data_IF_536915639698
#
_entry.id   IF_536915639698
#
_cell.length_a   1.000
_cell.length_b   1.000
_cell.length_c   1.000
_cell.angle_alpha   90.00
_cell.angle_beta   90.00
_cell.angle_gamma   90.00
#
_symmetry.space_group_name_H-M   'P 1'
#
loop_
_entity.id
_entity.type
_entity.pdbx_description
1 polymer ?
#
# COMPACT_ATOMS: atom_id res chain seq x y z
N UNK A 1 27.79 19.13 -9.13
CA UNK A 1 26.26 19.22 -8.25
C UNK A 1 25.87 17.66 -7.86
N UNK A 2 25.86 17.06 -6.94
CA UNK A 2 25.69 15.56 -7.15
C UNK A 2 24.36 15.24 -6.70
N UNK A 3 23.98 14.45 -7.68
CA UNK A 3 22.17 13.99 -7.55
C UNK A 3 22.06 13.48 -6.08
N UNK A 4 20.81 14.29 -5.55
CA UNK A 4 20.38 13.69 -4.29
C UNK A 4 20.07 11.91 -4.81
N UNK A 5 20.75 11.52 -4.28
CA UNK A 5 20.54 9.51 -3.73
C UNK A 5 18.61 9.29 -3.60
N UNK A 6 18.52 8.95 -4.74
CA UNK A 6 16.71 8.44 -4.44
C UNK A 6 16.68 7.13 -3.50
N UNK A 7 17.61 6.88 -2.83
CA UNK A 7 17.27 5.82 -1.72
C UNK A 7 16.79 6.46 -0.94
N UNK A 8 17.08 7.21 -0.43
CA UNK A 8 16.55 8.46 0.53
C UNK A 8 15.71 9.18 0.77
N UNK A 9 14.92 9.06 -0.21
CA UNK A 9 13.41 9.52 -0.40
C UNK A 9 12.86 8.63 0.75
N UNK A 10 11.87 9.11 1.75
CA UNK A 10 10.76 8.28 2.57
C UNK A 10 9.79 7.91 1.25
N UNK A 11 9.49 6.48 1.45
CA UNK A 11 8.63 6.01 0.92
C UNK A 11 7.32 7.07 0.64
N UNK A 12 6.47 7.18 -0.28
CA UNK A 12 5.16 8.18 -0.24
C UNK A 12 4.16 7.90 0.20
N UNK A 13 4.57 6.66 1.22
CA UNK A 13 3.66 5.83 2.49
C UNK A 13 3.74 6.38 3.66
N UNK A 14 4.99 7.20 3.85
CA UNK A 14 5.83 7.66 5.08
C UNK A 14 4.88 8.95 5.44
N UNK A 15 4.11 10.13 4.82
CA UNK A 15 4.01 11.39 4.88
C UNK A 15 2.15 11.59 4.59
N UNK A 16 1.05 10.37 4.16
CA UNK A 16 0.09 10.87 4.22
C UNK A 16 -1.11 9.69 5.86
N UNK A 17 -2.02 10.81 6.14
CA UNK A 17 -2.99 9.65 7.23
C UNK A 17 -3.35 8.23 6.42
N UNK A 18 -3.93 8.02 6.96
CA UNK A 18 -4.46 6.08 5.95
C UNK A 18 -5.36 6.70 5.29
N UNK A 19 -5.70 5.54 4.12
CA UNK A 19 -6.08 5.85 2.70
C UNK A 19 -5.44 7.02 1.84
N UNK A 20 -4.39 6.34 1.69
CA UNK A 20 -3.47 6.99 0.39
C UNK A 20 -4.50 6.24 -0.61
N UNK A 21 -5.16 6.44 -1.75
CA UNK A 21 -5.35 6.04 -2.86
C UNK A 21 -4.20 5.92 -3.37
N UNK A 22 -4.13 4.54 -4.43
CA UNK A 22 -3.01 4.14 -4.93
C UNK A 22 -3.07 4.72 -6.28
N UNK A 23 -1.82 5.44 -6.88
CA UNK A 23 -1.70 5.64 -8.35
C UNK A 23 -2.10 4.39 -9.09
N UNK A 24 -2.31 3.66 -9.00
CA UNK A 24 -2.19 2.38 -9.73
C UNK A 24 -3.68 1.76 -9.83
N UNK A 25 -4.27 2.37 -10.92
CA UNK A 25 -5.48 2.07 -11.40
C UNK A 25 -6.02 0.29 -11.45
N UNK A 26 -5.33 -0.67 -11.91
CA UNK A 26 -5.70 -1.70 -11.79
C UNK A 26 -5.66 -2.37 -10.23
N UNK A 27 -5.10 -1.92 -8.97
CA UNK A 27 -4.86 -2.31 -7.88
C UNK A 27 -6.26 -2.15 -6.83
N UNK A 28 -6.57 -3.34 -6.69
CA UNK A 28 -7.81 -3.26 -5.78
C UNK A 28 -7.58 -3.06 -4.36
N UNK A 29 -8.88 -1.48 -4.39
CA UNK A 29 -8.84 -1.05 -3.25
C UNK A 29 -8.86 -1.19 -1.87
N UNK A 30 -8.58 -1.56 -0.97
CA UNK A 30 -8.99 -2.25 0.44
C UNK A 30 -9.02 -1.29 1.55
N UNK A 31 -10.12 -1.57 2.25
CA UNK A 31 -10.60 -0.50 3.54
C UNK A 31 -10.36 -1.31 4.69
N UNK A 32 -9.84 -2.12 4.60
CA UNK A 32 -9.52 -2.89 6.35
C UNK A 32 -8.36 -3.93 5.98
N UNK A 33 -7.53 -3.80 6.88
CA UNK A 33 -6.44 -5.14 7.09
C UNK A 33 -7.34 -6.12 7.59
N UNK A 34 -6.53 -7.25 6.91
CA UNK A 34 -7.78 -8.78 6.95
C UNK A 34 -6.82 -9.31 8.27
N UNK A 35 -6.06 -8.57 9.18
CA UNK A 35 -5.41 -9.55 10.43
C UNK A 35 -6.09 -8.22 12.26
N UNK A 36 -6.64 -6.77 11.71
CA UNK A 36 -6.22 -6.30 12.57
C UNK A 36 -7.47 -4.91 12.25
N UNK A 37 -8.20 -5.05 11.52
CA UNK A 37 -9.39 -4.51 10.76
C UNK A 37 -8.65 -2.78 10.91
N UNK A 38 -7.56 -2.46 10.94
CA UNK A 38 -7.56 -0.85 10.95
C UNK A 38 -7.46 -0.61 9.35
N UNK A 39 -7.95 0.58 9.63
CA UNK A 39 -8.48 1.55 8.06
C UNK A 39 -6.51 2.56 7.59
N UNK A 40 -5.41 2.14 8.67
CA UNK A 40 -3.90 2.31 8.55
C UNK A 40 -3.56 1.73 7.79
N UNK A 41 -3.69 1.84 6.06
CA UNK A 41 -3.45 0.96 5.25
C UNK A 41 -2.29 2.32 4.03
N UNK A 42 -1.94 1.50 3.40
CA UNK A 42 -0.68 2.26 2.49
C UNK A 42 -0.01 1.04 1.44
N UNK A 43 0.21 1.45 0.48
CA UNK A 43 1.00 1.16 -0.58
C UNK A 43 1.85 0.46 -0.17
N UNK A 44 2.48 -0.69 -0.68
CA UNK A 44 4.04 -0.81 -0.35
C UNK A 44 4.43 -1.29 -2.07
N UNK A 45 5.79 -1.34 -2.00
CA UNK A 45 7.07 -1.59 -2.90
C UNK A 45 6.88 -3.22 -3.23
N UNK A 46 6.85 -3.58 -2.26
CA UNK A 46 7.14 -5.36 -2.66
C UNK A 46 6.31 -6.29 -3.60
N UNK A 47 5.05 -5.36 -3.68
CA UNK A 47 4.35 -6.08 -5.33
C UNK A 47 3.52 -4.77 -5.81
N UNK A 48 3.25 -4.74 -6.60
CA UNK A 48 1.72 -3.99 -7.76
C UNK A 48 0.75 -4.34 -7.34
N UNK A 49 -0.19 -4.63 -5.99
CA UNK A 49 -0.45 -5.18 -5.14
C UNK A 49 -0.47 -5.44 -3.53
N UNK A 50 0.39 -4.88 -3.36
CA UNK A 50 1.17 -5.37 -1.87
C UNK A 50 0.20 -3.90 -1.37
N UNK A 51 -0.03 -4.05 -0.08
CA UNK A 51 -0.70 -3.23 0.88
C UNK A 51 -0.09 -3.25 2.16
N UNK A 52 0.47 -2.47 2.93
CA UNK A 52 1.14 -2.04 4.62
C UNK A 52 0.17 -1.82 5.54
N UNK A 53 -0.17 -2.55 6.43
CA UNK A 53 -0.66 -1.84 7.12
C UNK A 53 0.07 -1.24 8.39
N UNK A 54 0.20 0.15 9.28
CA UNK A 54 0.71 0.85 9.83
C UNK A 54 0.36 0.30 11.23
N UNK A 55 -0.77 -0.14 11.82
CA UNK A 55 -0.89 -0.84 12.83
C UNK A 55 -0.10 -1.78 13.52
N UNK A 56 -0.35 -2.91 12.98
CA UNK A 56 0.24 -4.14 12.79
C UNK A 56 1.26 -4.79 12.31
N UNK A 57 1.64 -3.56 11.06
CA UNK A 57 3.09 -3.64 10.81
C UNK A 57 3.35 -5.36 9.71
N UNK A 58 2.16 -5.69 8.61
CA UNK A 58 2.15 -6.34 8.09
C UNK A 58 1.59 -6.36 6.67
N UNK A 59 2.38 -6.67 5.63
CA UNK A 59 2.28 -6.75 4.42
C UNK A 59 1.50 -7.94 3.77
N UNK A 60 0.69 -7.35 2.84
CA UNK A 60 -0.26 -8.32 2.05
C UNK A 60 -0.56 -8.15 0.54
N UNK A 61 -0.84 -8.70 0.11
CA UNK A 61 -1.74 -8.17 -1.62
C UNK A 61 -2.96 -8.58 -1.79
N UNK A 62 -3.48 -8.01 -2.31
CA UNK A 62 -4.69 -7.75 -2.88
C UNK A 62 -5.56 -8.17 -4.24
N UNK A 63 -5.88 -9.48 -5.24
CA UNK A 63 -5.68 -9.14 -6.26
C UNK A 63 -7.83 -9.58 -6.38
N UNK A 64 -8.26 -8.91 -7.42
CA UNK A 64 -9.40 -9.28 -7.89
C UNK A 64 -9.03 -10.26 -9.54
N UNK A 65 -9.70 -11.53 -9.08
CA UNK A 65 -9.65 -12.69 -9.81
C UNK A 65 -10.99 -12.64 -10.96
N UNK A 66 -11.78 -11.87 -10.79
CA UNK A 66 -13.44 -11.68 -11.81
C UNK A 66 -14.54 -12.12 -10.78
N UNK A 67 -15.73 -12.61 -11.32
CA UNK A 67 -16.71 -13.35 -11.00
C UNK A 67 -16.47 -14.55 -11.16
N UNK A 68 -16.75 -15.63 -10.70
CA UNK A 68 -17.15 -17.05 -10.58
C UNK A 68 -18.63 -17.09 -11.44
N UNK A 69 -18.63 -17.59 -12.24
CA UNK A 69 -19.55 -17.65 -12.97
C UNK A 69 -19.85 -19.32 -14.07
#
# INVERSE_FOLDING_TARGET
MSEPDRDSLPSVNAAIGGRAGHANGRRATVNNCPYCMSENLFPDDETDNAWQCRECMRVFSVKFHGHLR
#
